data_IF_823474940047
#
_entry.id   IF_823474940047
#
_cell.length_a   1.000
_cell.length_b   1.000
_cell.length_c   1.000
_cell.angle_alpha   90.00
_cell.angle_beta   90.00
_cell.angle_gamma   90.00
#
_symmetry.space_group_name_H-M   'P 1'
#
loop_
_entity.id
_entity.type
_entity.pdbx_description
1 polymer ?
#
# COMPACT_ATOMS: atom_id res chain seq x y z
N UNK A 1 42.63 18.85 7.04
CA UNK A 1 41.78 19.93 6.39
C UNK A 1 42.13 19.95 5.20
N UNK A 2 40.57 19.17 4.12
CA UNK A 2 39.61 18.86 4.36
C UNK A 2 39.44 17.24 3.02
N UNK A 3 38.74 16.42 3.97
CA UNK A 3 38.31 15.50 2.54
C UNK A 3 36.78 15.75 2.79
N UNK A 4 36.24 15.75 1.53
CA UNK A 4 34.86 16.30 1.78
C UNK A 4 34.07 14.29 1.82
N UNK A 5 33.85 14.01 2.20
CA UNK A 5 32.64 13.58 2.94
C UNK A 5 31.93 12.39 1.82
N UNK A 6 32.67 11.15 1.91
CA UNK A 6 31.87 10.44 1.25
C UNK A 6 29.91 10.57 1.82
N UNK A 7 29.66 11.28 0.78
CA UNK A 7 27.95 11.28 0.71
C UNK A 7 27.48 9.62 0.69
N UNK A 8 27.04 9.33 1.62
CA UNK A 8 26.17 8.49 1.79
C UNK A 8 24.96 8.13 1.42
N UNK A 9 24.65 7.84 0.31
CA UNK A 9 23.51 8.05 -1.11
C UNK A 9 22.97 6.62 -0.56
N UNK A 10 22.58 6.15 1.34
CA UNK A 10 21.65 5.29 0.97
C UNK A 10 20.59 5.62 0.55
N UNK A 11 20.22 5.13 -0.84
CA UNK A 11 19.43 4.82 -1.51
C UNK A 11 18.71 4.28 -0.49
N UNK A 12 17.63 5.06 -0.40
CA UNK A 12 16.39 4.88 0.77
C UNK A 12 15.74 3.90 0.27
N UNK A 13 16.30 2.57 0.75
CA UNK A 13 15.47 1.05 0.96
C UNK A 13 14.48 1.13 1.15
N UNK A 14 13.24 1.87 0.13
CA UNK A 14 11.93 2.18 0.53
C UNK A 14 11.34 1.15 1.23
N UNK A 15 10.98 0.47 2.53
CA UNK A 15 10.52 -0.34 3.24
C UNK A 15 9.35 -1.08 2.61
N UNK A 16 8.88 -1.91 2.44
CA UNK A 16 7.45 -2.30 1.99
C UNK A 16 6.66 -1.68 2.70
N UNK A 17 5.85 -0.11 2.26
CA UNK A 17 5.43 0.21 2.69
C UNK A 17 3.36 -0.44 3.37
N UNK A 18 3.43 -1.07 4.63
CA UNK A 18 2.30 -1.53 4.84
C UNK A 18 0.80 -1.14 4.19
N UNK A 19 0.16 -1.97 3.31
CA UNK A 19 -0.82 -1.72 2.57
C UNK A 19 -2.43 -1.13 3.73
N UNK A 20 -2.12 -1.30 4.73
CA UNK A 20 -2.95 -1.10 5.66
C UNK A 20 -2.00 -0.47 6.85
N UNK A 21 -2.83 0.68 7.76
CA UNK A 21 -2.71 1.18 8.82
C UNK A 21 -2.49 -0.31 9.70
N UNK A 22 -1.47 0.12 11.00
CA UNK A 22 -1.40 -1.66 11.94
C UNK A 22 -2.97 -2.11 12.01
N UNK A 23 -3.20 -0.44 12.87
CA UNK A 23 -4.95 -1.14 13.55
C UNK A 23 -6.36 -1.71 12.61
N UNK A 24 -6.10 -1.59 11.45
CA UNK A 24 -7.08 -1.71 10.47
C UNK A 24 -6.46 -2.90 10.24
N UNK A 25 -5.25 -3.38 10.42
CA UNK A 25 -4.55 -5.04 9.83
C UNK A 25 -4.91 -5.76 11.18
N UNK A 26 -4.89 -5.44 12.26
CA UNK A 26 -4.98 -5.82 13.21
C UNK A 26 -7.02 -6.38 14.02
N UNK A 27 -7.61 -5.75 13.00
CA UNK A 27 -9.42 -5.82 13.38
C UNK A 27 -9.31 -6.91 12.35
N UNK A 28 -8.70 -6.79 10.94
CA UNK A 28 -9.15 -7.71 10.67
C UNK A 28 -8.44 -9.35 10.10
N UNK A 29 -7.39 -9.01 11.05
CA UNK A 29 -6.74 -10.33 11.66
C UNK A 29 -7.63 -11.12 12.97
N UNK A 30 -8.27 -9.99 14.12
CA UNK A 30 -9.11 -10.51 15.32
C UNK A 30 -10.51 -11.15 15.02
N UNK A 31 -11.29 -10.29 13.36
CA UNK A 31 -12.52 -10.17 12.93
C UNK A 31 -12.11 -12.09 12.39
N UNK A 32 -11.01 -12.50 11.16
CA UNK A 32 -10.37 -13.55 10.82
C UNK A 32 -10.71 -14.97 12.02
N UNK A 33 -9.78 -14.38 13.08
CA UNK A 33 -9.77 -15.76 14.15
C UNK A 33 -11.10 -15.82 14.91
N UNK A 34 -11.57 -14.81 15.04
CA UNK A 34 -12.88 -15.18 15.45
C UNK A 34 -13.88 -16.14 14.29
N UNK A 35 -14.01 -15.72 13.10
CA UNK A 35 -14.76 -17.05 12.13
C UNK A 35 -14.55 -18.12 12.54
N UNK A 36 -12.78 -18.13 12.38
CA UNK A 36 -12.09 -19.37 12.40
C UNK A 36 -12.54 -20.62 13.63
N UNK A 37 -12.64 -19.70 15.14
CA UNK A 37 -13.02 -20.18 15.78
C UNK A 37 -14.84 -20.70 15.86
N UNK A 38 -15.40 -19.78 15.33
CA UNK A 38 -17.26 -19.87 14.83
C UNK A 38 -17.21 -21.40 13.96
N UNK A 39 -16.00 -22.05 13.29
CA UNK A 39 -16.09 -22.67 12.30
C UNK A 39 -16.92 -23.46 12.63
N UNK A 40 -16.12 -24.26 14.00
CA UNK A 40 -15.88 -25.91 14.80
C UNK A 40 -18.01 -25.67 14.47
N UNK A 41 -18.33 -24.92 15.32
CA UNK A 41 -20.04 -24.94 15.65
C UNK A 41 -20.82 -24.62 14.48
N UNK A 42 -20.71 -23.32 13.63
CA UNK A 42 -20.82 -23.12 12.38
C UNK A 42 -20.60 -23.09 11.07
N UNK A 43 -20.26 -23.99 10.91
CA UNK A 43 -19.16 -24.13 9.11
C UNK A 43 -19.50 -23.25 8.42
N UNK A 44 -20.77 -23.54 8.37
CA UNK A 44 -21.64 -23.00 6.87
C UNK A 44 -21.50 -21.38 7.13
N UNK A 45 -21.94 -20.58 7.97
CA UNK A 45 -21.89 -19.54 8.13
C UNK A 45 -20.21 -18.48 8.33
N UNK A 46 -20.07 -19.63 9.28
CA UNK A 46 -18.18 -19.34 8.75
C UNK A 46 -17.83 -18.78 7.70
N UNK A 47 -18.26 -19.61 6.90
CA UNK A 47 -17.57 -19.91 5.39
C UNK A 47 -18.20 -18.50 4.61
N UNK A 48 -19.39 -18.11 4.89
CA UNK A 48 -19.68 -16.97 4.62
C UNK A 48 -19.59 -15.59 4.76
N UNK A 49 -18.89 -15.72 6.45
CA UNK A 49 -18.03 -14.49 6.95
C UNK A 49 -16.77 -14.10 6.43
N UNK A 50 -16.02 -15.05 6.65
CA UNK A 50 -15.11 -15.30 5.38
C UNK A 50 -15.26 -14.72 3.78
N UNK A 51 -16.07 -15.17 2.83
CA UNK A 51 -15.90 -14.58 2.14
C UNK A 51 -16.06 -12.86 1.89
N UNK A 52 -17.44 -12.76 3.02
CA UNK A 52 -17.87 -10.95 3.05
C UNK A 52 -15.92 -10.57 3.56
N UNK A 53 -15.57 -10.90 4.93
CA UNK A 53 -14.45 -10.38 5.12
C UNK A 53 -13.06 -10.20 4.11
N UNK A 54 -13.23 -11.72 2.80
CA UNK A 54 -12.25 -11.38 2.17
C UNK A 54 -12.66 -10.38 0.63
N UNK A 55 -13.86 -10.17 0.91
CA UNK A 55 -14.02 -9.33 -0.16
C UNK A 55 -14.27 -7.38 0.25
N UNK A 56 -14.54 -7.50 1.56
CA UNK A 56 -14.34 -5.79 2.45
C UNK A 56 -12.69 -6.14 2.20
N UNK A 57 -11.46 -6.79 2.76
CA UNK A 57 -10.67 -6.46 2.42
C UNK A 57 -9.99 -5.89 1.39
N UNK A 58 -10.18 -6.62 0.01
CA UNK A 58 -9.83 -5.92 -1.37
C UNK A 58 -10.39 -5.25 -1.16
N UNK A 59 -12.03 -5.04 -1.41
CA UNK A 59 -12.44 -3.46 -1.59
C UNK A 59 -11.76 -2.37 -0.90
N UNK A 60 -11.16 -2.81 0.34
CA UNK A 60 -10.25 -1.58 0.98
C UNK A 60 -8.98 -1.45 0.46
N UNK A 61 -8.54 -2.41 -0.05
CA UNK A 61 -7.16 -2.43 -1.05
C UNK A 61 -7.25 -1.41 -2.17
N UNK A 62 -8.11 -1.99 -2.77
CA UNK A 62 -8.25 -1.24 -4.06
C UNK A 62 -8.86 0.40 -3.83
N UNK A 63 -9.60 0.83 -2.73
CA UNK A 63 -9.60 1.96 -2.36
C UNK A 63 -8.45 2.62 -1.89
N UNK A 64 -7.87 1.98 -1.03
CA UNK A 64 -6.22 2.87 -0.55
C UNK A 64 -5.43 2.67 -1.92
N UNK A 65 -5.14 1.77 -3.11
CA UNK A 65 -4.40 1.95 -4.43
C UNK A 65 -5.14 3.25 -4.93
N UNK A 66 -6.55 3.47 -5.28
CA UNK A 66 -6.39 4.21 -5.68
C UNK A 66 -6.47 5.84 -5.37
N UNK A 67 -6.41 6.24 -3.55
CA UNK A 67 -6.26 7.34 -3.52
C UNK A 67 -4.94 7.49 -3.53
N UNK A 68 -3.90 6.59 -3.71
CA UNK A 68 -2.42 6.36 -3.68
C UNK A 68 -2.45 7.31 -5.05
N UNK A 69 -2.99 6.66 -6.35
CA UNK A 69 -2.72 6.79 -7.75
C UNK A 69 -3.02 8.15 -7.73
N UNK A 70 -3.86 9.39 -7.21
CA UNK A 70 -4.79 10.32 -7.09
C UNK A 70 -4.12 10.98 -7.58
N UNK A 71 -3.36 11.12 -5.80
CA UNK A 71 -1.97 11.66 -5.22
C UNK A 71 -1.03 12.31 -6.19
N UNK A 72 -0.34 10.91 -6.72
CA UNK A 72 0.24 10.32 -7.88
C UNK A 72 0.06 11.53 -8.76
N UNK A 73 -1.15 11.47 -9.56
CA UNK A 73 -2.08 11.86 -10.52
C UNK A 73 -2.26 13.98 -10.44
N UNK A 74 -2.13 14.09 -8.93
CA UNK A 74 -2.60 15.47 -8.56
C UNK A 74 -1.25 16.14 -8.51
N UNK A 75 -0.05 16.22 -8.68
CA UNK A 75 1.70 16.22 -8.41
C UNK A 75 1.84 16.55 -10.09
N UNK A 76 1.95 15.69 -11.09
CA UNK A 76 2.44 15.94 -12.60
C UNK A 76 1.46 16.81 -13.53
N UNK A 77 0.09 16.66 -13.21
CA UNK A 77 -0.80 17.22 -13.60
C UNK A 77 -1.38 18.95 -13.67
N UNK A 78 -0.67 19.36 -12.61
CA UNK A 78 -0.60 21.22 -12.71
C UNK A 78 0.31 21.81 -13.48
N UNK A 79 0.53 21.59 -15.14
CA UNK A 79 0.26 22.88 -16.22
C UNK A 79 1.85 22.74 -16.03
N UNK A 80 1.70 23.28 -18.17
CA UNK A 80 2.62 23.54 -18.58
C UNK A 80 4.30 23.90 -18.74
N UNK A 81 4.61 23.66 -17.12
CA UNK A 81 6.96 23.87 -16.84
C UNK A 81 6.90 22.58 -15.97
N UNK A 82 6.59 21.41 -16.50
CA UNK A 82 6.85 20.69 -16.09
C UNK A 82 8.36 20.46 -16.52
N UNK A 83 9.74 20.04 -15.67
CA UNK A 83 10.90 20.00 -15.87
C UNK A 83 11.27 18.74 -15.85
N UNK A 84 12.11 18.01 -16.81
CA UNK A 84 12.78 16.93 -17.18
C UNK A 84 13.14 16.47 -15.71
N UNK A 85 13.94 16.62 -15.00
CA UNK A 85 14.30 16.45 -13.40
C UNK A 85 12.42 16.34 -12.86
N UNK A 86 11.58 16.40 -13.02
CA UNK A 86 10.41 15.98 -11.96
C UNK A 86 9.84 15.22 -12.92
N UNK A 87 9.33 14.95 -13.82
CA UNK A 87 9.05 13.96 -14.74
C UNK A 87 9.88 12.54 -14.49
N UNK A 88 11.17 12.53 -13.95
CA UNK A 88 12.28 11.23 -13.44
C UNK A 88 11.76 11.28 -12.18
N UNK A 89 11.48 12.19 -11.07
CA UNK A 89 11.26 11.92 -9.87
C UNK A 89 9.51 11.51 -10.00
N UNK A 90 8.50 11.83 -10.60
CA UNK A 90 7.52 11.24 -11.11
C UNK A 90 7.82 9.70 -11.29
N UNK A 91 8.37 9.64 -12.00
CA UNK A 91 8.52 8.08 -12.98
C UNK A 91 9.18 7.34 -11.97
N UNK A 92 10.03 7.39 -10.64
CA UNK A 92 10.65 6.81 -9.63
C UNK A 92 9.60 6.61 -9.01
N UNK A 93 8.23 7.47 -8.76
CA UNK A 93 7.63 7.26 -7.58
C UNK A 93 5.99 6.46 -8.35
N UNK A 94 6.17 6.20 -9.72
CA UNK A 94 4.90 5.52 -10.31
C UNK A 94 5.96 3.81 -10.60
N UNK A 95 7.49 3.71 -10.27
CA UNK A 95 7.71 2.80 -9.86
C UNK A 95 7.87 1.96 -8.47
N UNK A 96 8.16 2.68 -7.83
CA UNK A 96 7.53 2.47 -6.22
C UNK A 96 6.44 1.81 -5.88
N UNK A 97 5.64 2.89 -6.55
CA UNK A 97 4.06 2.69 -6.31
C UNK A 97 3.66 1.28 -6.84
N UNK A 98 4.33 0.78 -8.21
CA UNK A 98 4.04 0.00 -9.62
C UNK A 98 4.57 -1.62 -8.11
N UNK A 99 5.84 -1.26 -7.93
CA UNK A 99 6.71 -2.38 -7.26
C UNK A 99 5.66 -3.03 -5.79
N UNK A 100 4.93 -2.07 -5.14
CA UNK A 100 3.55 -2.28 -4.28
C UNK A 100 2.80 -2.43 -4.31
N UNK A 101 2.45 -2.05 -5.42
CA UNK A 101 0.96 -3.05 -5.67
C UNK A 101 1.57 -4.58 -6.08
N UNK A 102 2.55 -5.20 -6.52
CA UNK A 102 3.03 -6.37 -7.14
C UNK A 102 3.69 -7.21 -5.70
N UNK A 103 3.44 -6.58 -4.13
CA UNK A 103 4.40 -7.50 -3.57
C UNK A 103 3.67 -7.34 -2.22
N UNK A 104 1.92 -7.71 -2.59
CA UNK A 104 0.93 -8.07 -2.06
C UNK A 104 1.20 -9.36 -1.35
#
# INVERSE_FOLDING_TARGET
MDQPEAREQTDGEEAPSTLFPENETNDFRTRWTDIQTGFVDEPRRAVEQADALVAEVIKRLASSFAEERSKLEGQWGRGDDVSTEDLRVSLRRYRSFFDRLLNV
#
